data_IF_943465547658
#
_entry.id   IF_943465547658
#
_cell.length_a   1.000
_cell.length_b   1.000
_cell.length_c   1.000
_cell.angle_alpha   90.00
_cell.angle_beta   90.00
_cell.angle_gamma   90.00
#
_symmetry.space_group_name_H-M   'P 1'
#
loop_
_entity.id
_entity.type
_entity.pdbx_description
1 polymer ?
#
# COMPACT_ATOMS: atom_id res chain seq x y z
N UNK A 1 -4.48 -1.57 -12.97
CA UNK A 1 -4.38 -1.25 -11.57
C UNK A 1 -3.51 -2.06 -10.56
N UNK A 2 -3.07 -2.43 -9.71
CA UNK A 2 -1.95 -2.38 -8.86
C UNK A 2 -2.14 -3.78 -8.52
N UNK A 3 -3.42 -4.84 -7.85
CA UNK A 3 -3.47 -6.05 -8.48
C UNK A 3 -3.62 -6.82 -9.59
N UNK A 4 -3.77 -6.47 -10.32
CA UNK A 4 -4.21 -7.22 -11.75
C UNK A 4 -2.44 -6.87 -12.26
N UNK A 5 -1.92 -6.31 -12.27
CA UNK A 5 -0.56 -6.04 -12.51
C UNK A 5 0.53 -7.06 -11.72
N UNK A 6 0.15 -7.11 -10.69
CA UNK A 6 1.24 -8.22 -10.01
C UNK A 6 0.47 -9.53 -10.12
N UNK A 7 -0.93 -10.02 -10.33
CA UNK A 7 -0.91 -11.07 -10.78
C UNK A 7 -0.58 -11.32 -12.31
N UNK A 8 -0.38 -10.22 -13.26
CA UNK A 8 0.25 -11.09 -14.36
C UNK A 8 1.31 -10.98 -14.55
N UNK A 9 2.81 -9.95 -14.07
CA UNK A 9 3.77 -9.95 -14.51
C UNK A 9 4.54 -10.89 -13.44
N UNK A 10 3.88 -11.49 -11.60
CA UNK A 10 4.33 -11.93 -10.88
C UNK A 10 3.24 -13.13 -10.08
N UNK A 11 3.57 -14.41 -11.31
CA UNK A 11 2.16 -15.26 -11.54
C UNK A 11 2.25 -16.02 -10.17
N UNK A 12 3.85 -16.10 -9.62
CA UNK A 12 4.54 -17.00 -8.48
C UNK A 12 3.88 -16.51 -7.15
N UNK A 13 3.43 -14.90 -7.26
CA UNK A 13 3.06 -14.82 -5.74
C UNK A 13 1.95 -15.17 -5.44
N UNK A 14 1.40 -15.63 -4.43
CA UNK A 14 0.50 -16.01 -3.45
C UNK A 14 -0.61 -15.31 -3.22
N UNK A 15 -1.97 -15.46 -3.95
CA UNK A 15 -3.39 -14.89 -3.66
C UNK A 15 -3.75 -15.65 -2.23
N UNK A 16 -4.58 -14.47 -1.54
CA UNK A 16 -4.55 -14.97 -0.11
C UNK A 16 -6.42 -14.19 -0.07
N UNK A 17 -7.31 -15.12 0.76
CA UNK A 17 -8.45 -14.12 0.85
C UNK A 17 -8.47 -14.04 2.34
N UNK A 18 -8.14 -11.87 2.92
CA UNK A 18 -8.09 -11.76 3.77
C UNK A 18 -9.09 -10.97 4.22
N UNK A 19 -9.44 -10.82 5.44
CA UNK A 19 -9.97 -9.42 6.44
C UNK A 19 -9.58 -8.69 6.57
N UNK A 20 -10.39 -7.74 6.17
CA UNK A 20 -10.26 -6.38 6.55
C UNK A 20 -9.13 -5.83 7.16
N UNK A 21 -9.47 -6.45 8.94
CA UNK A 21 -8.55 -6.42 9.65
C UNK A 21 -7.07 -6.90 9.66
N UNK A 22 -7.21 -7.78 9.00
CA UNK A 22 -5.75 -8.72 9.00
C UNK A 22 -5.22 -7.56 7.68
N UNK A 23 -5.90 -6.91 6.49
CA UNK A 23 -5.25 -6.20 5.99
C UNK A 23 -4.68 -4.73 6.63
N UNK A 24 -5.54 -4.58 7.27
CA UNK A 24 -5.31 -3.20 8.36
C UNK A 24 -3.77 -3.69 9.21
N UNK A 25 -3.53 -5.04 10.46
CA UNK A 25 -2.69 -5.25 10.42
C UNK A 25 -1.33 -5.41 9.58
N UNK A 26 -1.60 -5.96 8.34
CA UNK A 26 -0.52 -5.56 7.62
C UNK A 26 0.02 -4.64 6.75
N UNK A 27 -0.98 -3.51 7.16
CA UNK A 27 -0.36 -2.52 5.97
C UNK A 27 0.55 -1.63 7.55
N UNK A 28 -0.40 -1.72 8.98
CA UNK A 28 0.64 -1.31 10.03
C UNK A 28 1.62 -1.50 9.73
N UNK A 29 1.93 -2.91 10.01
CA UNK A 29 3.37 -3.63 9.78
C UNK A 29 4.34 -2.68 8.72
N UNK A 30 4.22 -2.67 7.29
CA UNK A 30 4.61 -2.23 6.57
C UNK A 30 5.34 -0.46 6.89
N UNK A 31 4.21 0.32 7.40
CA UNK A 31 4.35 1.82 7.06
C UNK A 31 5.28 1.84 8.80
N UNK A 32 5.02 0.91 9.83
CA UNK A 32 5.93 1.24 10.67
C UNK A 32 7.25 0.42 10.37
N UNK A 33 7.57 -0.24 9.86
CA UNK A 33 8.90 -0.95 9.43
C UNK A 33 9.22 -0.15 8.64
N UNK A 34 8.47 0.98 7.94
CA UNK A 34 8.90 1.94 7.31
C UNK A 34 9.24 3.23 7.73
N UNK A 35 8.35 3.67 8.65
CA UNK A 35 9.16 4.47 9.71
C UNK A 35 10.58 4.21 10.47
N UNK A 36 10.81 3.05 10.71
CA UNK A 36 11.44 2.52 11.80
C UNK A 36 13.37 2.65 11.00
N UNK A 37 12.97 2.85 9.47
CA UNK A 37 13.97 2.49 8.67
C UNK A 37 14.35 4.21 7.44
N UNK A 38 15.66 4.38 7.76
CA UNK A 38 15.71 6.15 7.12
C UNK A 38 16.19 5.87 5.20
N UNK A 39 15.44 5.22 4.77
CA UNK A 39 15.82 4.48 3.38
C UNK A 39 14.81 5.61 2.72
N UNK A 40 13.73 6.61 2.99
CA UNK A 40 13.84 7.88 2.33
C UNK A 40 13.09 6.71 0.71
N UNK A 41 11.79 5.97 1.14
CA UNK A 41 11.69 5.40 0.07
C UNK A 41 10.57 5.96 -1.06
N UNK A 42 10.03 5.59 -1.98
CA UNK A 42 8.61 6.42 -2.71
C UNK A 42 7.50 5.71 -1.67
N UNK A 43 6.63 6.14 -1.75
CA UNK A 43 5.37 5.79 -0.36
C UNK A 43 3.95 5.57 -1.30
N UNK A 44 3.08 4.60 -1.97
CA UNK A 44 2.13 5.15 -2.31
C UNK A 44 0.67 4.24 -1.55
N UNK A 45 -0.27 4.70 -1.33
CA UNK A 45 -1.78 3.96 -0.52
C UNK A 45 -2.70 4.44 -1.58
N UNK A 46 -3.44 3.28 -1.35
CA UNK A 46 -5.01 3.28 -1.88
C UNK A 46 -5.49 3.11 -1.48
N UNK A 47 -6.88 4.29 -0.88
CA UNK A 47 -7.52 4.17 -0.40
C UNK A 47 -9.25 4.14 -0.97
N UNK A 48 -10.00 2.87 -0.52
CA UNK A 48 -11.49 2.82 -1.70
C UNK A 48 -12.78 3.48 -1.24
N UNK A 49 -12.34 4.66 0.07
CA UNK A 49 -13.14 5.59 -0.64
C UNK A 49 -12.68 6.55 0.95
N UNK A 50 -12.86 7.98 0.93
CA UNK A 50 -12.17 8.71 1.75
C UNK A 50 -12.36 8.70 3.26
N UNK A 51 -13.44 8.25 3.35
CA UNK A 51 -13.74 7.59 4.81
C UNK A 51 -13.15 6.71 5.48
N UNK A 52 -12.39 5.86 4.47
CA UNK A 52 -11.45 4.97 5.18
C UNK A 52 -9.97 5.74 4.97
N UNK A 53 -9.77 6.75 4.08
CA UNK A 53 -8.26 7.95 4.49
C UNK A 53 -8.38 8.57 5.37
N UNK A 54 -9.31 9.43 5.55
CA UNK A 54 -9.41 10.30 6.70
C UNK A 54 -8.98 9.77 8.24
N UNK A 55 -8.92 9.22 8.60
CA UNK A 55 -8.58 8.32 9.66
C UNK A 55 -6.86 8.18 9.83
N UNK A 56 -6.67 7.47 8.63
CA UNK A 56 -5.13 7.75 8.26
C UNK A 56 -4.21 8.84 7.93
N UNK A 57 -4.67 9.71 7.61
CA UNK A 57 -4.12 10.91 7.47
C UNK A 57 -3.12 11.30 7.75
N UNK A 58 -3.67 11.89 9.51
CA UNK A 58 -2.34 12.19 10.14
C UNK A 58 -1.17 11.38 10.16
N UNK A 59 -1.38 9.88 10.29
CA UNK A 59 -0.26 8.92 10.32
C UNK A 59 0.60 9.29 8.88
N UNK A 60 -0.13 9.37 7.68
CA UNK A 60 0.44 9.57 6.56
C UNK A 60 0.94 10.41 6.09
N UNK A 61 0.63 11.90 6.84
CA UNK A 61 1.69 13.12 7.11
C UNK A 61 3.14 12.85 7.57
N UNK A 62 2.86 12.02 8.49
CA UNK A 62 3.99 11.54 9.74
C UNK A 62 5.02 10.87 8.23
N UNK A 63 4.18 9.92 7.64
CA UNK A 63 5.03 9.26 6.94
C UNK A 63 5.85 9.79 5.96
N UNK A 64 4.94 10.72 5.50
CA UNK A 64 5.59 11.71 4.39
C UNK A 64 6.69 12.38 4.31
N UNK A 65 7.19 13.10 5.79
CA UNK A 65 8.11 13.85 6.16
C UNK A 65 9.33 12.75 5.59
N UNK A 66 9.31 11.45 5.84
CA UNK A 66 10.50 10.76 6.05
C UNK A 66 10.71 9.67 4.49
N UNK A 67 9.62 10.25 4.12
CA UNK A 67 9.81 9.26 2.50
C UNK A 67 10.27 10.07 1.65
N UNK A 68 10.81 9.99 0.37
CA UNK A 68 11.21 10.79 -0.58
C UNK A 68 10.32 11.36 -1.57
N UNK A 69 9.05 10.86 -1.66
CA UNK A 69 7.88 11.29 -2.47
C UNK A 69 6.25 10.08 -1.35
N UNK A 70 5.44 10.38 -1.38
CA UNK A 70 4.18 9.98 -0.93
C UNK A 70 3.09 10.78 -1.41
N UNK A 71 2.10 9.08 -2.13
CA UNK A 71 1.30 9.63 -2.61
C UNK A 71 0.03 8.85 -1.77
N UNK A 72 -1.34 9.62 -2.01
CA UNK A 72 -2.25 8.65 -1.39
C UNK A 72 -3.43 8.93 -2.79
N UNK A 73 -3.99 7.65 -3.20
CA UNK A 73 -4.81 7.56 -4.31
C UNK A 73 -6.26 7.52 -3.54
N UNK A 74 -7.24 8.42 -3.76
CA UNK A 74 -8.28 8.03 -3.15
C UNK A 74 -9.85 8.54 -4.01
N UNK A 75 -10.55 8.17 -3.74
CA UNK A 75 -12.17 8.57 -4.29
C UNK A 75 -12.48 10.00 -4.18
N UNK A 76 -12.28 10.93 -3.10
CA UNK A 76 -12.50 12.17 -2.88
C UNK A 76 -11.14 12.23 -1.60
N UNK A 77 -10.51 13.03 -2.19
CA UNK A 77 -9.05 13.71 -1.57
C UNK A 77 -9.96 15.06 -0.40
N UNK A 78 -8.59 15.00 0.40
CA UNK A 78 -9.52 15.76 1.33
C UNK A 78 -9.06 17.39 1.56
N UNK A 79 -8.31 17.94 0.28
CA UNK A 79 -8.29 19.37 -0.23
C UNK A 79 -6.42 19.65 0.18
N UNK A 80 -6.13 18.96 1.38
CA UNK A 80 -4.60 19.57 1.85
C UNK A 80 -3.31 18.84 1.36
N UNK A 81 -3.05 18.86 -0.25
CA UNK A 81 -1.62 18.70 -0.37
C UNK A 81 -0.66 19.50 0.02
N UNK A 82 0.30 19.06 0.58
CA UNK A 82 1.20 19.64 2.24
C UNK A 82 2.08 18.68 2.97
N UNK A 83 3.09 19.57 3.05
CA UNK A 83 3.83 18.36 3.82
C UNK A 83 4.58 17.48 3.18
N UNK A 84 4.30 17.09 1.91
CA UNK A 84 5.43 16.18 1.23
C UNK A 84 4.70 15.06 0.63
N UNK A 85 3.22 15.03 0.95
CA UNK A 85 2.09 14.00 0.52
C UNK A 85 1.29 14.63 -0.18
N UNK A 86 1.03 14.04 -1.21
CA UNK A 86 0.52 14.23 -2.47
C UNK A 86 -1.03 13.49 -2.11
N UNK A 87 -2.01 13.74 -2.41
CA UNK A 87 -3.63 13.64 -2.13
C UNK A 87 -3.98 12.94 -3.85
N UNK A 88 -4.33 12.22 -4.36
CA UNK A 88 -4.70 11.64 -6.02
C UNK A 88 -6.00 11.68 -5.93
N UNK A 89 -6.85 12.43 -6.21
CA UNK A 89 -8.06 12.13 -6.99
C UNK A 89 -8.07 10.82 -7.93
N UNK A 90 -8.40 9.49 -7.82
CA UNK A 90 -8.85 8.73 -8.74
C UNK A 90 -10.51 8.83 -9.27
N UNK A 91 -10.15 8.81 -10.51
CA UNK A 91 -11.25 8.90 -11.58
C UNK A 91 -12.57 7.99 -11.24
N UNK A 92 -13.44 7.79 -11.68
CA UNK A 92 -15.00 7.03 -10.93
C UNK A 92 -14.66 5.96 -11.60
N UNK A 93 -14.45 5.70 -12.87
CA UNK A 93 -14.26 4.30 -13.48
C UNK A 93 -12.58 3.82 -13.43
N UNK A 94 -12.11 4.17 -12.27
CA UNK A 94 -10.60 3.77 -11.76
C UNK A 94 -10.72 2.52 -11.33
N UNK A 95 -9.95 0.91 -11.69
CA UNK A 95 -10.13 -0.03 -10.78
C UNK A 95 -9.43 0.14 -9.84
N UNK A 96 -8.79 1.08 -9.25
CA UNK A 96 -8.13 0.90 -8.07
C UNK A 96 -9.12 1.76 -6.54
N UNK A 97 -10.31 2.01 -7.02
CA UNK A 97 -11.42 2.21 -6.55
C UNK A 97 -12.05 1.31 -5.49
N UNK A 98 -11.84 -0.12 -6.07
CA UNK A 98 -12.06 -1.14 -5.03
C UNK A 98 -10.64 -2.03 -5.02
N UNK A 99 -9.23 -1.33 -4.69
CA UNK A 99 -8.72 -1.67 -3.92
C UNK A 99 -7.97 -0.98 -2.85
N UNK A 100 -7.03 -2.02 -1.91
CA UNK A 100 -6.87 -1.50 -0.96
C UNK A 100 -4.83 -1.56 -0.96
N UNK A 101 -4.58 -0.72 -0.90
CA UNK A 101 -2.87 -0.70 -1.72
C UNK A 101 -1.88 0.22 -0.79
N UNK A 102 -1.09 -0.66 -0.16
CA UNK A 102 0.02 -0.02 0.73
C UNK A 102 1.71 -0.80 -0.07
N UNK A 103 2.39 0.44 -1.06
CA UNK A 103 3.82 -0.10 -1.40
C UNK A 103 4.73 1.23 -0.65
N UNK A 104 5.64 0.56 -0.72
CA UNK A 104 7.12 1.04 0.05
C UNK A 104 8.36 0.43 -1.02
N UNK A 105 8.50 1.58 -1.76
CA UNK A 105 9.41 0.80 -2.79
C UNK A 105 10.84 1.76 -2.61
N UNK A 106 11.18 0.97 -1.71
CA UNK A 106 12.84 1.29 -0.76
C UNK A 106 13.90 0.30 -1.09
N UNK A 107 15.34 0.58 -1.04
CA UNK A 107 16.51 -0.39 -1.37
C UNK A 107 16.87 -1.07 -0.13
N UNK A 108 16.32 -1.69 1.07
CA UNK A 108 16.43 -1.89 2.07
C UNK A 108 15.32 -3.09 2.46
N UNK A 109 13.99 -2.64 2.20
CA UNK A 109 13.35 -3.45 2.27
C UNK A 109 11.82 -3.22 1.42
N UNK A 110 11.61 -3.00 0.10
CA UNK A 110 11.21 -3.12 -0.42
C UNK A 110 9.85 -3.72 0.46
N UNK A 111 8.52 -3.22 0.18
CA UNK A 111 7.37 -3.66 0.12
C UNK A 111 6.08 -3.66 -0.27
N UNK A 112 5.15 -4.41 -0.64
CA UNK A 112 4.03 -4.09 -1.38
C UNK A 112 2.85 -5.07 -0.96
N UNK A 113 1.97 -4.40 -0.72
CA UNK A 113 0.28 -4.85 -0.28
C UNK A 113 -0.80 -4.44 -1.69
N UNK A 114 -1.56 -5.19 -1.79
CA UNK A 114 -2.82 -4.90 -2.81
C UNK A 114 -3.30 -5.85 -2.45
N UNK A 115 -4.77 -5.58 -2.68
CA UNK A 115 -5.84 -6.45 -1.41
C UNK A 115 -6.97 -5.82 -2.90
N UNK A 116 -7.96 -6.53 -3.37
CA UNK A 116 -8.93 -6.25 -4.03
C UNK A 116 -10.36 -6.75 -3.42
N UNK A 117 -11.32 -6.16 -3.45
CA UNK A 117 -12.63 -6.51 -2.48
C UNK A 117 -13.23 -7.47 -3.49
N UNK A 118 -13.74 -8.63 -2.72
CA UNK A 118 -14.90 -8.95 -3.33
C UNK A 118 -16.14 -8.44 -3.73
N UNK A 119 -17.41 -9.03 -4.52
CA UNK A 119 -18.47 -8.31 -4.72
C UNK A 119 -19.59 -9.24 -3.75
N UNK A 120 -20.49 -8.20 -3.45
CA UNK A 120 -21.65 -8.76 -2.48
C UNK A 120 -21.33 -9.09 -1.08
N UNK A 121 -20.84 -7.79 -0.60
CA UNK A 121 -20.33 -7.74 1.32
C UNK A 121 -20.86 -6.65 1.88
N UNK A 122 -21.87 -5.80 1.17
CA UNK A 122 -22.66 -5.06 1.95
C UNK A 122 -23.36 -5.20 3.19
N UNK A 123 -23.49 -6.25 3.36
CA UNK A 123 -24.46 -6.85 4.84
C UNK A 123 -23.44 -7.21 5.88
N UNK A 124 -21.99 -7.32 5.27
CA UNK A 124 -20.51 -7.98 6.29
C UNK A 124 -20.21 -6.53 6.98
N UNK A 125 -19.94 -7.51 8.91
CA UNK A 125 -19.41 -6.23 9.27
C UNK A 125 -17.95 -5.63 8.71
N UNK A 126 -17.98 -4.49 8.63
CA UNK A 126 -16.58 -3.94 7.91
C UNK A 126 -15.57 -4.36 8.22
N UNK A 127 -15.14 -5.03 9.39
CA UNK A 127 -13.90 -5.78 10.13
C UNK A 127 -13.75 -6.79 9.36
N UNK A 128 -14.95 -7.60 8.94
CA UNK A 128 -15.13 -8.81 8.81
C UNK A 128 -14.92 -9.22 6.76
N UNK A 129 -15.21 -8.02 6.17
CA UNK A 129 -15.04 -8.06 4.77
C UNK A 129 -13.76 -8.47 3.93
N UNK A 130 -14.01 -9.84 3.14
CA UNK A 130 -13.12 -10.48 2.73
C UNK A 130 -12.62 -9.62 1.50
N UNK A 131 -10.63 -9.89 0.70
CA UNK A 131 -10.04 -9.17 0.33
C UNK A 131 -9.89 -10.47 -0.71
N UNK A 132 -9.26 -10.68 -1.67
CA UNK A 132 -8.08 -11.29 -2.56
C UNK A 132 -6.85 -10.62 -2.97
N UNK A 133 -5.81 -11.12 -2.09
CA UNK A 133 -4.79 -10.06 -1.66
C UNK A 133 -3.75 -11.07 -1.65
N UNK A 134 -2.15 -9.96 -2.20
CA UNK A 134 -1.13 -10.34 -2.17
C UNK A 134 -0.32 -9.46 -1.76
N UNK A 135 0.93 -10.05 -1.11
CA UNK A 135 1.70 -9.01 -0.52
C UNK A 135 3.62 -9.78 -0.99
N UNK A 136 4.26 -8.97 -1.00
CA UNK A 136 5.90 -9.23 -0.89
C UNK A 136 6.65 -8.57 -0.87
N UNK A 137 7.82 -9.13 -0.83
CA UNK A 137 9.13 -8.18 -0.68
C UNK A 137 9.98 -8.27 -1.74
N UNK A 138 9.56 -8.68 -2.79
CA UNK A 138 10.20 -8.68 -3.53
C UNK A 138 10.36 -7.37 -4.68
N UNK A 139 11.80 -6.63 -5.06
CA UNK A 139 11.69 -5.66 -5.20
C UNK A 139 11.45 -5.45 -6.43
N UNK A 140 11.15 -6.49 -7.47
CA UNK A 140 10.93 -6.14 -8.96
C UNK A 140 9.25 -6.24 -8.87
N UNK A 141 8.74 -6.66 -8.15
CA UNK A 141 7.07 -6.46 -7.98
C UNK A 141 6.84 -5.56 -7.34
N UNK A 142 7.71 -5.11 -6.32
CA UNK A 142 7.19 -3.96 -5.51
C UNK A 142 7.50 -2.20 -6.43
N UNK A 143 8.50 -2.63 -6.92
CA UNK A 143 8.90 -1.39 -8.14
C UNK A 143 7.94 -1.88 -9.31
N UNK A 144 7.14 -2.71 -9.67
CA UNK A 144 5.95 -2.97 -10.89
C UNK A 144 5.04 -2.32 -10.14
N UNK A 145 4.42 -2.46 -8.83
CA UNK A 145 3.57 -1.95 -8.13
C UNK A 145 3.38 -0.45 -8.03
N UNK A 146 4.73 0.16 -7.40
CA UNK A 146 4.82 1.58 -7.29
C UNK A 146 5.18 2.61 -9.03
N UNK A 147 5.24 1.99 -9.83
CA UNK A 147 4.98 2.48 -11.15
C UNK A 147 3.72 2.46 -11.43
N UNK A 148 2.73 1.41 -10.90
CA UNK A 148 1.45 1.65 -11.57
C UNK A 148 0.64 2.97 -10.67
N UNK A 149 0.96 2.92 -9.41
CA UNK A 149 0.62 4.21 -8.55
C UNK A 149 1.37 5.15 -8.97
N UNK A 150 1.77 5.31 -9.61
CA UNK A 150 2.33 6.40 -10.13
C UNK A 150 2.28 7.19 -11.47
N UNK A 151 1.89 6.06 -12.33
CA UNK A 151 1.15 6.49 -13.57
C UNK A 151 -0.11 6.68 -13.30
N UNK A 152 -0.96 6.29 -12.68
CA UNK A 152 -2.30 6.61 -12.29
C UNK A 152 -2.42 8.01 -11.76
N UNK A 153 -1.69 7.99 -10.73
CA UNK A 153 -1.47 9.33 -10.08
C UNK A 153 -1.20 10.70 -11.67
N UNK A 154 -0.29 10.46 -12.74
CA UNK A 154 0.18 11.43 -13.65
C UNK A 154 -1.15 11.07 -14.51
N UNK A 155 -2.11 10.03 -14.71
CA UNK A 155 -2.96 10.20 -15.88
C UNK A 155 -3.80 10.51 -15.11
N UNK A 156 -4.27 11.20 -13.92
CA UNK A 156 -5.32 12.50 -13.21
C UNK A 156 -4.65 13.90 -13.37
N UNK A 157 -3.40 14.06 -13.62
CA UNK A 157 -2.75 15.22 -13.50
C UNK A 157 -1.85 15.87 -12.49
N UNK A 158 -1.47 14.84 -11.33
CA UNK A 158 -0.52 14.78 -10.35
C UNK A 158 0.35 15.21 -11.29
N UNK A 159 1.22 16.55 -10.60
CA UNK A 159 2.63 17.27 -11.64
C UNK A 159 3.65 15.96 -10.62
N UNK A 160 3.84 15.78 -9.23
CA UNK A 160 4.74 15.54 -8.47
C UNK A 160 4.74 14.12 -9.26
N UNK A 161 3.48 13.25 -9.49
CA UNK A 161 4.06 11.67 -10.37
C UNK A 161 5.11 11.36 -11.69
N UNK A 162 5.71 13.15 -12.14
CA UNK A 162 5.96 12.92 -13.71
C UNK A 162 7.71 12.47 -13.34
N UNK A 163 8.52 13.41 -12.03
CA UNK A 163 9.94 13.14 -11.29
C UNK A 163 9.98 11.81 -10.55
N UNK A 164 8.52 11.12 -10.24
CA UNK A 164 9.07 10.11 -9.59
C UNK A 164 8.43 8.64 -10.52
N UNK A 165 8.08 8.84 -11.71
CA UNK A 165 8.11 7.92 -12.72
C UNK A 165 9.37 7.97 -13.49
N UNK A 166 10.67 9.29 -13.52
CA UNK A 166 11.47 9.26 -13.77
C UNK A 166 12.32 8.23 -13.12
N UNK A 167 12.92 8.45 -11.72
CA UNK A 167 13.49 7.95 -10.64
C UNK A 167 12.51 6.20 -10.61
N UNK A 168 11.76 5.97 -10.47
CA UNK A 168 11.41 4.92 -10.70
C UNK A 168 11.50 3.82 -11.97
N UNK A 169 11.66 4.60 -13.69
CA UNK A 169 11.52 3.68 -14.70
C UNK A 169 13.66 3.66 -14.53
N UNK A 170 14.12 3.71 -13.74
CA UNK A 170 15.65 2.58 -13.12
C UNK A 170 15.31 1.31 -12.93
N UNK A 171 15.99 0.53 -12.52
CA UNK A 171 15.54 -1.05 -12.05
C UNK A 171 15.21 -0.97 -10.90
N UNK A 172 15.02 -2.00 -9.99
CA UNK A 172 14.60 -2.02 -8.84
C UNK A 172 15.59 -2.03 -8.05
N UNK A 173 15.62 -1.20 -6.94
CA UNK A 173 16.74 -1.47 -5.80
C UNK A 173 17.46 -2.95 -5.90
N UNK A 174 19.12 -3.26 -6.36
CA UNK A 174 19.35 -3.95 -6.12
C UNK A 174 19.76 -4.91 -5.22
N UNK A 175 19.37 -4.57 -4.10
CA UNK A 175 19.16 -5.36 -2.72
C UNK A 175 18.21 -6.31 -2.55
N UNK A 176 18.67 -7.45 -1.84
CA UNK A 176 17.92 -8.53 -1.09
C UNK A 176 17.81 -7.80 0.15
N UNK A 177 16.73 -7.80 0.16
CA UNK A 177 15.68 -7.19 1.58
C UNK A 177 16.70 -7.75 2.67
N UNK A 178 17.23 -7.17 3.58
CA UNK A 178 17.88 -8.27 4.79
C UNK A 178 17.15 -9.22 5.61
N UNK A 179 17.93 -10.14 6.03
CA UNK A 179 16.71 -11.31 6.41
C UNK A 179 16.04 -10.69 7.94
N UNK A 180 17.32 -9.48 8.44
CA UNK A 180 16.76 -9.39 10.30
C UNK A 180 15.63 -8.24 9.37
N UNK A 181 15.80 -7.73 8.30
CA UNK A 181 15.04 -6.73 7.80
C UNK A 181 13.18 -7.53 7.59
N UNK A 182 12.95 -8.86 7.06
CA UNK A 182 11.99 -9.32 6.73
C UNK A 182 11.75 -10.25 7.94
N UNK A 183 12.22 -10.87 8.81
CA UNK A 183 12.07 -10.67 10.08
C UNK A 183 11.33 -10.02 11.39
N UNK A 184 11.74 -8.82 11.68
CA UNK A 184 10.92 -7.78 12.18
C UNK A 184 9.56 -7.06 11.21
N UNK A 185 9.84 -7.12 9.77
CA UNK A 185 8.33 -6.93 9.44
C UNK A 185 6.98 -8.18 10.17
N UNK A 186 7.98 -9.20 9.82
CA UNK A 186 7.28 -10.70 10.12
C UNK A 186 6.34 -10.82 11.18
N UNK A 187 7.82 -10.05 12.39
CA UNK A 187 6.80 -10.37 13.87
C UNK A 187 6.15 -9.07 14.05
N UNK A 188 6.35 -8.30 13.26
CA UNK A 188 5.23 -6.89 13.77
C UNK A 188 3.64 -7.39 12.92
N UNK A 189 3.61 -8.21 11.63
CA UNK A 189 2.77 -8.76 11.29
C UNK A 189 1.72 -10.25 11.87
N UNK A 190 2.58 -10.59 12.68
CA UNK A 190 1.86 -11.87 13.61
C UNK A 190 1.55 -11.03 14.58
N UNK A 191 2.14 -10.06 15.44
CA UNK A 191 1.57 -9.19 16.45
C UNK A 191 0.38 -8.36 16.33
N UNK A 192 -0.04 -7.56 15.51
CA UNK A 192 -0.87 -7.35 14.54
C UNK A 192 -2.33 -7.71 14.40
N UNK A 193 -1.95 -8.89 13.45
CA UNK A 193 -2.51 -10.03 13.70
C UNK A 193 -3.36 -10.64 14.73
N UNK A 194 -2.68 -11.15 15.69
CA UNK A 194 -3.09 -11.35 16.93
C UNK A 194 -3.99 -10.59 17.31
N UNK A 195 -3.53 -9.34 18.21
CA UNK A 195 -4.19 -7.91 18.41
C UNK A 195 -5.49 -8.07 17.87
N UNK A 196 -5.88 -7.98 16.54
CA UNK A 196 -6.70 -8.00 15.42
C UNK A 196 -7.66 -8.85 15.53
N UNK A 197 -7.38 -10.02 16.05
CA UNK A 197 -7.78 -11.43 15.91
C UNK A 197 -8.82 -11.06 17.59
N UNK A 198 -10.38 -11.53 17.59
CA UNK A 198 -10.76 -11.21 18.81
C UNK A 198 -10.89 -12.67 19.55
N UNK A 199 -10.62 -13.00 21.01
CA UNK A 199 -10.61 -14.45 21.92
C UNK A 199 -11.95 -14.84 20.80
N UNK A 200 -11.40 -16.67 20.55
CA UNK A 200 -12.45 -17.42 20.70
C UNK A 200 -13.33 -17.26 21.66
N UNK A 201 -14.41 -17.37 21.64
CA UNK A 201 -15.81 -18.01 22.85
C UNK A 201 -15.46 -19.22 22.69
N UNK A 202 -14.87 -19.87 23.87
CA UNK A 202 -14.99 -20.96 24.05
C UNK A 202 -16.61 -22.01 24.42
#
# INVERSE_FOLDING_TARGET
SVYAELRRRHPALQAHRLRKDTLKALSWAIEDEFCARATRPHLFGAFQRAEFWRPARPRWRELARVARSAFVLVDEPGGGGGDGLTEVALAPESPMRREWVVVCDSTELPAALSAWELPGQDDVRDGDRLFESVWTVDPVAVRDAARVCARTAQEVGAAEAAPVLFDLAGPAPGGVADLASVTTLFNRVVAYVDAATPPRRS
#
